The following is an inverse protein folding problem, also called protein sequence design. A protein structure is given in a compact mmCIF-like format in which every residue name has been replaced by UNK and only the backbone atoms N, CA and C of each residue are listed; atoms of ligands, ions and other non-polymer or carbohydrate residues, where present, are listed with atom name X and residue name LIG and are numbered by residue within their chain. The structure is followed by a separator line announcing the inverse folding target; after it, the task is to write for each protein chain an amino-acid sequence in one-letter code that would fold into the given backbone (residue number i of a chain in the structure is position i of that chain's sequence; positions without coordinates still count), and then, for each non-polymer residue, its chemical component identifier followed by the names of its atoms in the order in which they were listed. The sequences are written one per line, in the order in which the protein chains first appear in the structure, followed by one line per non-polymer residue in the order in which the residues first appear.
data_IF_720815856188
#
_entry.id   IF_720815856188
#
_cell.length_a   1.000
_cell.length_b   1.000
_cell.length_c   1.000
_cell.angle_alpha   90.00
_cell.angle_beta   90.00
_cell.angle_gamma   90.00
#
_symmetry.space_group_name_H-M   'P 1'
#
loop_
_entity.id
_entity.type
_entity.pdbx_description
1 polymer ?
#
# COMPACT_ATOMS: atom_id res chain seq x y z
N UNK A 1 -9.62 -3.90 21.16
CA UNK A 1 -9.96 -4.87 19.96
C UNK A 1 -9.90 -4.81 18.65
N UNK A 2 -8.60 -4.96 18.26
CA UNK A 2 -7.78 -4.49 17.31
C UNK A 2 -8.71 -4.35 15.89
N UNK A 3 -8.58 -2.81 15.00
CA UNK A 3 -8.88 -2.60 14.15
C UNK A 3 -8.86 -3.41 12.24
N UNK A 4 -7.84 -3.88 12.64
CA UNK A 4 -7.68 -5.10 11.35
C UNK A 4 -8.03 -6.47 11.91
N UNK A 5 -8.25 -6.76 13.11
CA UNK A 5 -9.02 -8.33 13.51
C UNK A 5 -10.80 -8.11 12.90
N UNK A 6 -11.27 -7.23 12.99
CA UNK A 6 -12.46 -6.62 12.18
C UNK A 6 -12.13 -6.87 10.48
N UNK A 7 -11.12 -6.26 9.86
CA UNK A 7 -11.27 -6.45 9.26
C UNK A 7 -10.49 -7.62 8.03
N UNK A 8 -9.84 -8.56 8.90
CA UNK A 8 -9.42 -9.78 8.16
C UNK A 8 -10.19 -10.50 8.54
N UNK A 9 -10.98 -10.57 10.01
CA UNK A 9 -12.29 -11.09 10.20
C UNK A 9 -13.40 -11.06 8.63
N UNK A 10 -13.24 -9.49 8.62
CA UNK A 10 -14.21 -9.48 7.18
C UNK A 10 -13.72 -9.93 6.10
N UNK A 11 -12.69 -10.09 5.26
CA UNK A 11 -12.27 -10.51 4.47
C UNK A 11 -11.93 -12.15 4.24
N UNK A 12 -11.80 -12.61 5.26
CA UNK A 12 -11.79 -14.31 6.05
C UNK A 12 -12.91 -14.47 6.50
N UNK A 13 -13.61 -14.33 6.41
CA UNK A 13 -15.39 -14.43 6.69
C UNK A 13 -16.10 -14.81 5.50
N UNK A 14 -15.98 -13.52 4.40
CA UNK A 14 -16.53 -13.27 3.55
C UNK A 14 -16.05 -14.45 2.29
N UNK A 15 -15.08 -14.93 2.66
CA UNK A 15 -14.28 -16.27 1.79
C UNK A 15 -14.40 -17.33 2.32
N UNK A 16 -15.04 -18.39 3.48
CA UNK A 16 -15.22 -19.78 3.63
C UNK A 16 -15.19 -20.69 2.42
N UNK A 17 -14.00 -20.89 2.14
CA UNK A 17 -13.83 -22.14 1.25
C UNK A 17 -14.35 -22.44 0.44
N UNK A 18 -14.20 -21.80 -0.85
CA UNK A 18 -14.65 -22.67 -2.44
C UNK A 18 -12.68 -23.23 -2.53
N UNK A 19 -12.94 -24.44 -2.17
CA UNK A 19 -12.48 -25.67 -2.84
C UNK A 19 -11.51 -25.56 -4.14
N UNK A 20 -10.12 -25.42 -3.44
CA UNK A 20 -8.87 -25.62 -4.13
C UNK A 20 -8.95 -27.47 -4.20
N UNK A 21 -9.57 -28.02 -5.53
CA UNK A 21 -9.51 -29.10 -6.22
C UNK A 21 -10.01 -29.13 -7.72
N UNK A 22 -9.72 -28.18 -8.55
CA UNK A 22 -9.80 -28.09 -9.48
C UNK A 22 -9.01 -27.06 -10.51
N UNK A 23 -7.93 -27.51 -10.89
CA UNK A 23 -7.04 -26.58 -11.78
C UNK A 23 -7.09 -27.33 -12.90
N UNK A 24 -7.78 -27.30 -13.96
CA UNK A 24 -7.85 -27.43 -15.46
C UNK A 24 -6.72 -26.92 -15.70
N UNK A 25 -5.10 -27.94 -16.40
CA UNK A 25 -4.43 -27.43 -17.36
C UNK A 25 -4.77 -27.31 -18.57
N UNK A 26 -4.50 -25.80 -18.92
CA UNK A 26 -5.24 -25.08 -19.73
C UNK A 26 -3.37 -25.43 -21.11
N UNK A 27 -3.94 -25.38 -21.78
CA UNK A 27 -2.54 -25.86 -23.21
C UNK A 27 -2.64 -24.07 -23.66
N UNK A 28 -1.17 -24.44 -24.29
CA UNK A 28 -0.90 -22.80 -25.03
C UNK A 28 -1.66 -23.36 -26.34
N UNK A 29 -2.10 -21.97 -26.65
CA UNK A 29 -2.36 -21.66 -28.48
C UNK A 29 -1.36 -20.26 -28.55
N UNK A 30 -1.49 -19.45 -29.58
CA UNK A 30 -0.24 -18.70 -29.82
C UNK A 30 0.09 -17.21 -29.83
N UNK A 31 1.32 -16.90 -29.55
CA UNK A 31 1.19 -15.42 -29.83
C UNK A 31 0.56 -15.06 -31.00
N UNK A 32 -0.09 -13.90 -30.81
CA UNK A 32 -0.59 -13.20 -31.44
C UNK A 32 -0.04 -11.82 -31.17
N UNK A 33 1.05 -11.41 -31.93
CA UNK A 33 1.90 -9.48 -31.86
C UNK A 33 1.04 -8.90 -32.10
N UNK A 34 0.67 -7.93 -31.05
CA UNK A 34 -0.17 -6.29 -31.33
C UNK A 34 0.67 -5.13 -30.74
N UNK A 35 1.73 -4.91 -31.77
CA UNK A 35 2.14 -3.89 -32.30
C UNK A 35 1.28 -2.44 -31.80
N UNK A 36 1.46 -1.49 -31.41
CA UNK A 36 1.19 0.20 -31.36
C UNK A 36 -0.42 0.43 -31.22
N UNK A 37 -0.83 1.22 -29.84
CA UNK A 37 -1.30 2.86 -30.25
C UNK A 37 -2.62 2.74 -28.67
N UNK A 38 -2.09 3.59 -28.21
CA UNK A 38 -3.00 4.60 -27.46
C UNK A 38 -3.53 3.55 -25.85
N UNK A 39 -2.92 4.02 -24.94
CA UNK A 39 -3.29 3.87 -23.58
C UNK A 39 -4.61 5.17 -23.55
N UNK A 40 -5.68 5.26 -23.39
CA UNK A 40 -6.67 6.86 -22.61
C UNK A 40 -6.23 6.83 -21.57
N UNK A 41 -5.25 7.66 -21.63
CA UNK A 41 -5.20 8.70 -20.12
C UNK A 41 -6.30 10.02 -19.98
N UNK A 42 -6.76 9.26 -19.08
CA UNK A 42 -8.46 9.94 -18.77
C UNK A 42 -8.78 9.78 -17.54
N UNK A 43 -7.57 10.23 -16.23
CA UNK A 43 -8.38 10.85 -15.03
C UNK A 43 -7.35 11.61 -14.35
N UNK A 44 -6.54 12.77 -14.64
CA UNK A 44 -5.84 13.67 -13.74
C UNK A 44 -6.78 14.97 -13.60
N UNK A 45 -7.63 14.64 -12.56
CA UNK A 45 -8.53 15.63 -12.09
C UNK A 45 -7.66 16.77 -11.56
N UNK A 46 -7.56 18.05 -11.95
CA UNK A 46 -6.93 19.12 -11.19
C UNK A 46 -6.36 18.89 -9.61
N UNK A 47 -5.68 18.50 -9.71
CA UNK A 47 -4.20 18.35 -8.30
C UNK A 47 -3.87 19.23 -8.15
N UNK A 48 -3.78 20.38 -7.07
CA UNK A 48 -3.16 21.34 -6.46
C UNK A 48 -1.76 20.52 -5.77
N UNK A 49 -0.65 21.60 -7.19
CA UNK A 49 0.74 21.41 -6.54
C UNK A 49 1.01 20.83 -5.40
N UNK A 50 0.64 20.86 -4.49
CA UNK A 50 0.80 20.28 -2.94
C UNK A 50 1.31 18.64 -3.24
N UNK A 51 0.21 18.36 -3.49
CA UNK A 51 -0.08 16.97 -3.61
C UNK A 51 1.03 16.34 -4.56
N UNK A 52 1.60 16.67 -5.38
CA UNK A 52 2.80 16.27 -6.74
C UNK A 52 3.94 16.55 -5.89
N UNK A 53 3.86 16.75 -4.88
CA UNK A 53 5.30 16.44 -4.57
C UNK A 53 5.60 15.40 -3.60
N UNK A 54 4.55 14.93 -2.87
CA UNK A 54 4.24 13.67 -2.01
C UNK A 54 4.34 12.05 -2.95
N UNK A 55 3.89 12.88 -4.19
CA UNK A 55 3.17 11.38 -4.86
C UNK A 55 4.66 11.44 -5.77
N UNK A 56 5.47 12.23 -6.09
CA UNK A 56 6.76 11.85 -6.62
C UNK A 56 7.29 11.52 -5.83
N UNK A 57 7.80 11.54 -4.69
CA UNK A 57 8.61 11.56 -3.54
C UNK A 57 8.64 10.04 -3.11
N UNK A 58 7.72 9.64 -2.82
CA UNK A 58 6.81 8.01 -2.72
C UNK A 58 7.19 7.08 -4.03
N UNK A 59 6.80 7.69 -5.70
CA UNK A 59 6.65 7.16 -6.58
C UNK A 59 8.62 6.56 -6.85
N UNK A 60 9.09 7.46 -6.63
CA UNK A 60 11.14 7.67 -6.31
C UNK A 60 12.08 6.49 -5.36
N UNK A 61 10.62 5.94 -4.56
CA UNK A 61 11.09 4.23 -4.36
C UNK A 61 11.02 3.19 -5.05
N UNK A 62 10.15 3.33 -5.87
CA UNK A 62 10.30 1.90 -7.07
C UNK A 62 11.47 1.89 -8.01
N UNK A 63 12.17 3.10 -7.92
CA UNK A 63 13.62 3.15 -8.91
C UNK A 63 14.54 3.35 -8.07
N UNK A 64 14.50 3.30 -6.56
CA UNK A 64 15.90 3.13 -5.58
C UNK A 64 16.54 2.36 -5.44
N UNK A 65 18.01 1.72 -5.20
CA UNK A 65 18.65 1.16 -4.69
C UNK A 65 17.80 0.58 -3.00
N UNK A 66 17.88 -0.54 -2.96
CA UNK A 66 17.12 -1.37 -1.33
C UNK A 66 18.50 -1.35 -0.59
N UNK A 67 18.40 -1.18 0.43
CA UNK A 67 17.43 -0.72 1.23
C UNK A 67 17.33 0.95 1.19
N UNK A 68 15.81 1.39 1.75
CA UNK A 68 15.72 3.15 1.58
C UNK A 68 16.47 3.56 2.95
N UNK A 69 17.05 4.90 2.45
CA UNK A 69 17.68 5.69 4.49
C UNK A 69 16.58 5.69 5.20
N UNK A 70 16.88 5.97 5.74
CA UNK A 70 15.87 6.39 7.04
C UNK A 70 15.38 7.75 6.86
N UNK A 71 16.56 8.72 6.08
CA UNK A 71 16.50 10.26 6.27
C UNK A 71 15.29 10.36 4.90
N UNK A 72 14.95 9.09 4.38
CA UNK A 72 13.97 9.30 2.78
C UNK A 72 12.62 9.02 3.52
N UNK A 73 12.48 7.47 4.16
CA UNK A 73 11.14 7.57 5.02
C UNK A 73 10.62 8.74 6.09
N UNK A 74 11.47 9.19 6.33
CA UNK A 74 11.43 10.49 7.21
C UNK A 74 11.01 11.65 6.99
N UNK A 75 11.35 12.00 5.30
CA UNK A 75 11.03 12.61 4.68
C UNK A 75 9.10 12.89 3.98
N UNK A 76 9.25 11.66 3.57
CA UNK A 76 8.11 10.96 3.12
C UNK A 76 6.92 10.72 4.30
N UNK A 77 7.42 10.75 5.50
CA UNK A 77 6.75 10.61 6.83
C UNK A 77 5.95 12.27 7.11
N UNK A 78 7.11 13.53 6.88
CA UNK A 78 6.71 14.52 7.03
C UNK A 78 5.81 15.08 6.09
N UNK A 79 5.90 14.68 4.78
CA UNK A 79 4.93 14.99 3.93
C UNK A 79 3.41 14.48 3.83
N UNK A 80 3.76 13.28 4.52
CA UNK A 80 2.35 12.53 4.50
C UNK A 80 1.81 13.49 5.71
N UNK A 81 2.12 13.59 6.70
CA UNK A 81 1.61 14.96 7.52
C UNK A 81 1.43 16.23 7.45
N UNK A 82 1.97 16.72 6.37
CA UNK A 82 1.53 17.88 5.21
C UNK A 82 0.77 18.00 4.82
N UNK A 83 0.71 16.78 4.18
CA UNK A 83 -0.56 16.79 3.51
C UNK A 83 -1.39 15.62 3.68
N UNK A 84 -2.09 15.58 4.98
CA UNK A 84 -2.68 14.51 5.60
C UNK A 84 -4.30 15.00 5.50
N UNK A 85 -4.28 16.17 5.60
CA UNK A 85 -5.99 16.58 5.66
C UNK A 85 -6.40 16.06 3.80
N UNK A 86 -5.69 15.92 3.03
CA UNK A 86 -6.14 15.31 1.48
C UNK A 86 -6.19 14.23 1.54
N UNK A 87 -6.72 13.06 2.40
CA UNK A 87 -5.99 11.83 3.04
C UNK A 87 -6.38 10.81 1.38
N UNK A 88 -7.45 11.11 0.48
CA UNK A 88 -7.39 10.63 -0.74
C UNK A 88 -6.18 10.47 -1.88
N UNK A 89 -5.36 11.72 -1.57
CA UNK A 89 -4.58 11.81 -2.37
C UNK A 89 -3.13 10.63 -2.34
N UNK A 90 -3.15 10.64 -0.46
CA UNK A 90 -2.30 10.14 0.26
C UNK A 90 -2.72 8.65 0.05
N UNK A 91 -4.02 8.28 0.03
CA UNK A 91 -3.58 6.81 -0.27
C UNK A 91 -4.11 6.23 -1.70
N UNK A 92 -4.04 7.14 -2.65
CA UNK A 92 -4.16 7.17 -3.77
C UNK A 92 -2.43 6.82 -4.01
N UNK A 93 -1.74 7.79 -3.88
CA UNK A 93 -0.23 7.82 -4.13
C UNK A 93 0.63 6.32 -3.07
N UNK A 94 -0.11 6.08 -2.25
CA UNK A 94 0.38 4.43 -1.69
C UNK A 94 -0.48 3.08 -2.46
N UNK A 95 -1.13 3.48 -2.62
CA UNK A 95 -1.94 2.53 -3.80
C UNK A 95 -1.24 2.42 -5.06
N UNK A 96 -0.81 3.48 -5.90
CA UNK A 96 0.61 3.66 -6.46
C UNK A 96 1.60 2.80 -6.53
N UNK A 97 2.22 3.52 -4.81
CA UNK A 97 3.80 2.94 -4.43
C UNK A 97 3.57 1.50 -4.82
N UNK A 98 2.56 1.00 -3.76
CA UNK A 98 2.41 -0.87 -3.72
C UNK A 98 2.07 -1.36 -4.98
N UNK A 99 1.01 -0.65 -5.96
CA UNK A 99 1.48 -1.26 -7.17
C UNK A 99 1.82 -1.57 -8.54
N UNK A 100 2.78 -0.15 -8.27
CA UNK A 100 3.83 -0.20 -9.31
C UNK A 100 5.39 -0.43 -8.80
N UNK A 101 5.47 -0.68 -7.57
CA UNK A 101 6.40 -1.02 -7.25
C UNK A 101 6.93 -2.65 -7.44
N UNK A 102 8.37 -2.72 -7.52
CA UNK A 102 9.03 -3.98 -8.19
C UNK A 102 9.16 -4.91 -6.67
N UNK A 103 9.02 -6.30 -6.69
CA UNK A 103 8.81 -7.42 -5.61
C UNK A 103 9.86 -6.61 -4.36
N UNK A 104 10.74 -6.39 -5.01
CA UNK A 104 11.69 -6.41 -4.16
C UNK A 104 11.75 -4.50 -2.95
N UNK A 105 11.00 -4.42 -3.41
CA UNK A 105 10.32 -2.54 -2.74
C UNK A 105 8.89 -2.79 -1.58
N UNK A 106 8.24 -3.93 -2.09
CA UNK A 106 7.06 -4.26 -0.93
C UNK A 106 7.65 -4.39 0.15
N UNK A 107 8.36 -4.41 1.23
CA UNK A 107 8.92 -4.24 2.56
C UNK A 107 8.85 -3.16 2.67
N UNK A 108 9.73 -2.50 1.70
CA UNK A 108 9.94 -0.94 2.37
C UNK A 108 8.49 -0.13 1.60
N UNK A 109 7.68 -0.23 1.27
CA UNK A 109 6.38 0.10 0.49
C UNK A 109 5.62 0.14 1.84
N UNK A 110 5.68 -1.05 2.92
CA UNK A 110 4.55 -1.29 3.88
C UNK A 110 5.24 -0.17 4.97
N UNK A 111 6.83 0.04 5.21
CA UNK A 111 7.45 0.57 6.07
C UNK A 111 7.00 1.59 6.42
N UNK A 112 6.79 2.14 4.94
CA UNK A 112 6.52 4.13 4.42
C UNK A 112 4.76 3.81 4.99
N UNK A 113 4.31 3.24 4.57
CA UNK A 113 2.72 3.06 5.22
C UNK A 113 2.63 3.26 6.56
N UNK A 114 3.33 2.50 7.48
CA UNK A 114 3.18 2.61 8.56
C UNK A 114 3.64 3.91 8.93
N UNK A 115 4.94 4.11 8.86
CA UNK A 115 5.66 5.72 9.50
C UNK A 115 4.68 6.32 9.19
N UNK A 116 3.67 6.56 7.65
CA UNK A 116 3.10 8.14 7.42
C UNK A 116 1.86 7.93 8.69
N UNK A 117 1.54 6.32 8.45
CA UNK A 117 -0.04 6.22 9.28
C UNK A 117 0.36 6.61 11.03
N UNK A 118 1.19 5.97 11.47
CA UNK A 118 1.47 6.04 12.84
C UNK A 118 1.91 7.94 12.81
N UNK A 119 2.57 8.77 11.78
CA UNK A 119 2.70 10.12 12.34
C UNK A 119 1.35 10.69 11.63
N UNK A 120 0.68 10.67 10.85
CA UNK A 120 -0.42 11.24 10.69
C UNK A 120 -1.38 10.75 12.33
N UNK A 121 -1.39 9.95 13.15
CA UNK A 121 -2.13 9.20 14.65
C UNK A 121 -1.77 10.54 14.86
N UNK A 122 -0.42 11.01 15.56
CA UNK A 122 -0.59 11.63 16.26
C UNK A 122 -0.56 13.46 15.85
N UNK A 123 -0.32 13.47 14.78
CA UNK A 123 -0.34 14.85 14.03
C UNK A 123 -1.79 15.47 13.97
N UNK A 124 -2.83 14.71 13.05
CA UNK A 124 -3.77 15.22 12.41
C UNK A 124 -5.05 14.89 13.36
N UNK A 125 -6.16 15.87 13.25
CA UNK A 125 -7.06 15.93 14.19
C UNK A 125 -7.61 14.45 14.33
N UNK A 126 -8.43 14.16 14.63
CA UNK A 126 -9.29 12.95 15.15
C UNK A 126 -9.63 12.58 13.95
N UNK A 127 -10.91 13.07 13.18
CA UNK A 127 -11.62 13.26 12.09
C UNK A 127 -11.02 13.00 10.80
N UNK A 128 -10.00 14.14 10.81
CA UNK A 128 -8.78 13.81 9.53
C UNK A 128 -8.17 12.37 9.38
N UNK A 129 -8.07 12.00 10.31
CA UNK A 129 -6.96 11.10 10.61
C UNK A 129 -8.07 9.73 10.78
N UNK A 130 -9.28 9.77 11.10
CA UNK A 130 -10.19 8.63 10.32
C UNK A 130 -10.61 8.52 9.33
N UNK A 131 -10.69 9.87 8.50
CA UNK A 131 -11.11 9.47 7.14
C UNK A 131 -10.19 9.04 6.01
N UNK A 132 -8.92 9.12 6.59
CA UNK A 132 -7.43 8.68 6.36
C UNK A 132 -7.33 6.95 6.43
N UNK A 133 -7.82 6.59 8.01
CA UNK A 133 -7.71 4.91 8.09
C UNK A 133 -9.11 4.39 7.06
N UNK A 134 -10.35 4.86 7.27
CA UNK A 134 -11.56 4.19 6.21
C UNK A 134 -11.15 4.13 5.01
N UNK A 135 -10.41 5.41 4.20
CA UNK A 135 -9.86 5.46 3.02
C UNK A 135 -8.84 3.86 2.65
N UNK A 136 -8.13 3.72 3.98
CA UNK A 136 -7.13 2.75 3.76
C UNK A 136 -7.25 1.43 3.71
N UNK A 137 -8.52 1.32 4.37
CA UNK A 137 -8.72 -0.10 4.71
C UNK A 137 -9.81 -0.67 3.27
N UNK A 138 -10.56 0.87 2.50
CA UNK A 138 -11.61 -0.28 1.61
C UNK A 138 -10.40 -0.26 0.40
N UNK A 139 -8.94 -0.22 0.74
CA UNK A 139 -7.95 0.34 -0.62
C UNK A 139 -7.13 -1.18 0.03
N UNK A 140 -6.78 -1.58 1.10
CA UNK A 140 -6.08 -2.52 1.66
C UNK A 140 -6.71 -4.24 0.64
N UNK A 141 -7.77 -4.58 0.85
CA UNK A 141 -7.85 -5.35 0.00
C UNK A 141 -6.97 -5.44 -1.49
N UNK A 142 -7.31 -4.49 -2.02
CA UNK A 142 -6.92 -4.37 -3.49
C UNK A 142 -5.29 -4.29 -3.66
N UNK A 143 -4.62 -4.10 -2.30
CA UNK A 143 -2.48 -3.48 -2.17
C UNK A 143 -2.47 -5.47 -1.91
N UNK A 144 -3.40 -5.72 -1.03
CA UNK A 144 -2.89 -7.22 -0.35
C UNK A 144 -2.18 -7.92 -1.41
N UNK A 145 -3.29 -8.57 -2.63
CA UNK A 145 -2.17 -9.53 -3.81
C UNK A 145 -0.61 -9.00 -4.44
N UNK A 146 -0.77 -7.41 -4.40
CA UNK A 146 0.42 -6.46 -4.74
C UNK A 146 1.85 -6.92 -3.77
N UNK A 147 1.26 -6.97 -2.36
CA UNK A 147 2.20 -6.92 -1.25
C UNK A 147 2.88 -8.26 -1.28
N UNK A 148 1.96 -9.29 -1.04
CA UNK A 148 2.47 -11.00 -1.20
C UNK A 148 3.32 -11.37 -2.49
N UNK A 149 3.49 -10.45 -3.67
CA UNK A 149 4.50 -10.76 -4.50
C UNK A 149 5.77 -10.38 -4.18
N UNK A 150 6.17 -9.86 -2.99
CA UNK A 150 7.21 -9.45 -2.52
C UNK A 150 8.24 -11.11 -2.36
N UNK A 151 9.59 -10.51 -2.13
CA UNK A 151 10.81 -11.99 -2.10
C UNK A 151 10.27 -12.51 -0.86
N UNK A 152 10.13 -14.31 -0.79
CA UNK A 152 9.80 -15.35 0.01
C UNK A 152 10.73 -14.78 1.41
N UNK A 153 11.89 -13.82 1.45
CA UNK A 153 12.51 -12.98 2.57
C UNK A 153 11.83 -12.59 3.54
N UNK A 154 11.44 -11.44 2.30
CA UNK A 154 10.50 -10.40 2.92
C UNK A 154 8.85 -10.59 3.11
N UNK A 155 8.45 -11.82 2.87
CA UNK A 155 6.76 -12.57 3.21
C UNK A 155 6.67 -12.56 4.52
N UNK A 156 7.42 -13.02 5.24
CA UNK A 156 7.24 -13.71 6.81
C UNK A 156 6.75 -12.38 7.51
N UNK A 157 7.94 -11.37 7.27
CA UNK A 157 7.81 -10.06 7.75
C UNK A 157 6.62 -9.14 7.59
N UNK A 158 5.90 -9.55 6.17
CA UNK A 158 5.08 -8.77 6.05
C UNK A 158 3.78 -9.13 6.21
N UNK A 159 3.84 -10.86 6.16
CA UNK A 159 2.53 -11.93 6.65
C UNK A 159 2.61 -11.61 8.15
N UNK A 160 4.10 -11.06 9.07
CA UNK A 160 3.78 -11.22 10.43
C UNK A 160 3.01 -9.76 10.40
N UNK A 161 3.54 -8.54 10.14
CA UNK A 161 2.82 -7.23 10.24
C UNK A 161 0.98 -7.43 9.89
N UNK A 162 0.83 -8.05 8.86
CA UNK A 162 -0.64 -7.89 8.48
C UNK A 162 -1.54 -9.07 9.52
N UNK A 163 -1.00 -10.15 10.26
CA UNK A 163 -1.39 -10.66 10.73
C UNK A 163 -1.47 -10.92 12.16
N UNK A 164 -0.46 -9.72 12.68
CA UNK A 164 -0.82 -9.55 14.06
C UNK A 164 -1.76 -8.17 14.35
N UNK A 165 -2.75 -8.27 13.45
CA UNK A 165 -3.99 -7.46 13.80
C UNK A 165 -3.58 -6.05 13.23
N UNK A 166 -2.54 -5.60 12.55
CA UNK A 166 -2.16 -4.42 12.34
C UNK A 166 -1.84 -3.45 13.22
N UNK A 167 -1.69 -3.74 14.63
CA UNK A 167 -1.06 -2.91 15.74
C UNK A 167 0.25 -2.69 15.12
N UNK A 168 0.02 -1.45 14.75
CA UNK A 168 1.17 -0.74 14.46
C UNK A 168 2.05 -0.24 14.99
N UNK A 169 3.20 -1.30 16.18
CA UNK A 169 3.95 -1.10 17.19
C UNK A 169 3.66 -0.23 18.37
N UNK A 170 2.23 -0.98 18.76
CA UNK A 170 1.74 -0.29 20.09
C UNK A 170 3.61 -0.87 21.35
N UNK A 171 4.05 0.65 21.37
CA UNK A 171 5.02 0.71 22.74
C UNK A 171 6.16 -0.70 22.54
N UNK A 172 7.20 -0.62 21.72
CA UNK A 172 8.60 -1.70 21.64
C UNK A 172 9.62 -0.93 20.94
N UNK A 173 9.96 0.56 21.04
CA UNK A 173 11.20 1.06 20.88
C UNK A 173 11.02 2.58 21.04
N UNK A 174 10.97 2.37 22.40
CA UNK A 174 10.96 3.71 23.45
C UNK A 174 10.72 3.35 24.61
#
# INVERSE_FOLDING_TARGET
MSFFFQCLSFVLWRNPFKNISHFPLRAPHPLKQQNTTKQPNNQRTNQPMAEVEFDKEVLSVCSAHAPLSASRIERITKLGVKYGRNYKAIVFSVERLVTKCPPEHKLSALYIIDSVVRACHKALHHQDYANLITRFEEKIEHMFPHMLSAPPKDKVCLLSFLYSGGEMLGCAFL
#
